data_IF_505723178620
#
_entry.id   IF_505723178620
#
_cell.length_a   1.000
_cell.length_b   1.000
_cell.length_c   1.000
_cell.angle_alpha   90.00
_cell.angle_beta   90.00
_cell.angle_gamma   90.00
#
_symmetry.space_group_name_H-M   'P 1'
#
loop_
_entity.id
_entity.type
_entity.pdbx_description
1 polymer ?
#
# COMPACT_ATOMS: atom_id res chain seq x y z
N UNK A 1 -3.15 3.95 -7.75
CA UNK A 1 -2.34 2.74 -6.84
C UNK A 1 -1.62 2.16 -7.61
N UNK A 2 -2.44 1.35 -8.17
CA UNK A 2 -1.35 0.17 -8.74
C UNK A 2 -0.01 0.37 -9.72
N UNK A 3 -0.19 1.70 -10.27
CA UNK A 3 0.64 2.23 -11.32
C UNK A 3 2.07 2.51 -10.19
N UNK A 4 1.83 3.19 -9.13
CA UNK A 4 2.87 3.84 -8.53
C UNK A 4 3.27 2.61 -7.86
N UNK A 5 2.83 1.40 -7.48
CA UNK A 5 3.13 0.57 -6.82
C UNK A 5 4.16 -0.54 -7.85
N UNK A 6 4.48 -0.66 -9.46
CA UNK A 6 4.47 -1.03 -10.73
C UNK A 6 6.16 -0.03 -10.66
N UNK A 7 5.71 1.32 -10.42
CA UNK A 7 6.89 2.42 -10.95
C UNK A 7 7.73 2.09 -9.14
N UNK A 8 7.61 1.19 -8.02
CA UNK A 8 8.08 1.33 -7.01
C UNK A 8 8.72 -0.23 -7.32
N UNK A 9 8.16 -0.54 -8.17
CA UNK A 9 9.06 -2.11 -8.38
C UNK A 9 10.07 -1.75 -9.34
N UNK A 10 10.07 -1.23 -10.28
CA UNK A 10 11.09 -1.08 -11.52
C UNK A 10 12.24 -0.52 -10.67
N UNK A 11 12.21 0.49 -9.77
CA UNK A 11 13.44 0.99 -9.06
C UNK A 11 14.53 -0.55 -8.31
N UNK A 12 13.62 -1.67 -8.07
CA UNK A 12 14.40 -3.00 -7.74
C UNK A 12 15.36 -2.91 -8.93
N UNK A 13 15.19 -3.08 -10.13
CA UNK A 13 16.26 -3.45 -10.96
C UNK A 13 17.20 -2.12 -11.63
N UNK A 14 16.33 -1.02 -11.59
CA UNK A 14 17.35 0.05 -11.85
C UNK A 14 18.64 0.35 -10.55
N UNK A 15 18.47 -0.18 -9.09
CA UNK A 15 19.38 0.59 -8.50
C UNK A 15 20.26 -0.45 -8.84
N UNK A 16 20.44 -1.46 -9.35
CA UNK A 16 21.87 -1.74 -9.70
C UNK A 16 22.63 -1.50 -10.71
N UNK A 17 22.00 -0.42 -11.66
CA UNK A 17 22.48 0.03 -12.90
C UNK A 17 22.68 1.46 -13.05
N UNK A 18 22.42 2.25 -12.07
CA UNK A 18 22.62 3.28 -11.36
C UNK A 18 24.00 3.24 -10.62
N UNK A 19 24.08 4.74 -10.84
CA UNK A 19 25.81 4.90 -10.11
C UNK A 19 25.56 6.87 -9.81
N UNK A 20 26.50 7.20 -8.82
CA UNK A 20 26.54 8.21 -8.28
C UNK A 20 25.34 9.38 -8.01
N UNK A 21 24.94 10.43 -8.47
CA UNK A 21 24.30 11.47 -8.29
C UNK A 21 23.01 10.55 -9.18
N UNK A 22 23.10 10.06 -10.12
CA UNK A 22 21.97 9.49 -10.67
C UNK A 22 20.89 8.53 -9.73
N UNK A 23 21.98 8.01 -9.17
CA UNK A 23 21.43 6.94 -7.99
C UNK A 23 20.97 7.51 -6.82
N UNK A 24 21.14 8.65 -6.38
CA UNK A 24 20.46 9.29 -5.25
C UNK A 24 19.58 9.71 -5.74
N UNK A 25 19.75 10.55 -6.66
CA UNK A 25 18.09 11.03 -6.87
C UNK A 25 16.96 9.71 -7.26
N UNK A 26 17.40 9.25 -7.80
CA UNK A 26 16.43 8.06 -8.26
C UNK A 26 15.89 6.87 -7.03
N UNK A 27 16.93 7.06 -5.56
CA UNK A 27 16.59 6.53 -4.33
C UNK A 27 15.37 7.36 -3.66
N UNK A 28 15.94 9.02 -3.82
CA UNK A 28 14.90 9.98 -3.00
C UNK A 28 13.67 9.84 -4.25
N UNK A 29 13.30 9.86 -5.16
CA UNK A 29 11.92 9.61 -5.63
C UNK A 29 11.35 8.19 -5.69
N UNK A 30 12.28 7.16 -5.41
CA UNK A 30 11.32 6.11 -4.67
C UNK A 30 11.25 6.34 -3.31
N UNK A 31 11.81 7.09 -1.86
CA UNK A 31 11.25 7.24 -0.83
C UNK A 31 10.00 7.97 -1.07
N UNK A 32 9.58 9.07 -1.71
CA UNK A 32 8.86 9.98 -2.17
C UNK A 32 7.98 9.35 -2.72
N UNK A 33 7.75 8.90 -3.75
CA UNK A 33 6.85 7.94 -4.29
C UNK A 33 6.05 6.46 -3.02
N UNK A 34 6.91 6.01 -2.31
CA UNK A 34 6.22 5.39 -0.98
C UNK A 34 5.46 6.25 -0.51
N UNK A 35 6.10 7.36 -0.18
CA UNK A 35 5.14 8.21 1.10
C UNK A 35 3.58 8.26 0.51
N UNK A 36 3.72 8.56 -0.88
CA UNK A 36 2.64 8.91 -1.51
C UNK A 36 1.32 8.13 -2.04
N UNK A 37 2.02 6.78 -1.93
CA UNK A 37 1.68 5.34 -2.48
C UNK A 37 0.81 5.20 -0.59
N UNK A 38 1.56 5.58 0.49
CA UNK A 38 0.87 5.64 1.46
C UNK A 38 -0.42 6.12 1.74
N UNK A 39 -0.03 7.46 1.76
CA UNK A 39 -0.97 8.33 1.49
C UNK A 39 -2.30 8.15 0.92
N UNK A 40 -1.68 7.60 -0.56
CA UNK A 40 -2.89 6.85 -1.64
C UNK A 40 -3.95 5.96 -0.66
N UNK A 41 -3.04 4.57 -0.59
CA UNK A 41 -3.66 3.84 0.01
C UNK A 41 -5.07 4.33 1.29
N UNK A 42 -4.26 5.15 2.52
CA UNK A 42 -5.01 5.74 3.52
C UNK A 42 -5.97 6.37 2.91
N UNK A 43 -6.17 7.36 1.98
CA UNK A 43 -7.30 7.85 1.19
C UNK A 43 -8.43 7.09 0.71
N UNK A 44 -8.21 6.03 0.16
CA UNK A 44 -8.93 4.80 -1.18
C UNK A 44 -9.80 4.20 0.43
N UNK A 45 -8.75 3.62 1.33
CA UNK A 45 -9.75 2.92 2.38
C UNK A 45 -10.95 3.91 3.16
N UNK A 46 -10.47 5.26 3.58
CA UNK A 46 -11.33 6.09 4.22
C UNK A 46 -12.37 6.46 3.32
N UNK A 47 -12.59 6.49 2.15
CA UNK A 47 -13.39 6.81 1.60
C UNK A 47 -14.00 5.55 1.06
N UNK A 48 -13.72 4.36 1.02
CA UNK A 48 -14.23 3.40 1.53
C UNK A 48 -15.57 3.07 2.60
N UNK A 49 -14.32 3.55 3.67
CA UNK A 49 -15.47 3.58 4.69
C UNK A 49 -16.67 4.46 4.83
N UNK A 50 -16.48 5.47 4.35
CA UNK A 50 -16.98 6.46 4.22
C UNK A 50 -18.49 6.67 3.40
N UNK A 51 -17.88 5.28 2.05
CA UNK A 51 -19.37 5.76 1.26
C UNK A 51 -19.71 3.96 2.27
N UNK A 52 -19.32 3.30 2.52
CA UNK A 52 -19.99 2.10 3.47
C UNK A 52 -20.94 2.61 4.87
N UNK A 53 -20.52 3.69 5.60
CA UNK A 53 -21.68 4.12 6.34
C UNK A 53 -22.34 5.06 6.25
N UNK A 54 -21.99 5.78 4.62
CA UNK A 54 -23.38 6.46 3.90
C UNK A 54 -24.32 5.62 3.61
N UNK A 55 -24.24 4.37 2.98
CA UNK A 55 -24.88 3.34 2.77
C UNK A 55 -25.78 2.95 3.59
N UNK A 56 -24.78 2.35 4.74
CA UNK A 56 -25.74 1.44 5.90
C UNK A 56 -26.59 3.00 6.90
N UNK A 57 -25.99 3.39 7.38
CA UNK A 57 -26.84 4.27 7.87
C UNK A 57 -28.22 4.74 6.49
N UNK A 58 -27.95 5.08 5.41
CA UNK A 58 -29.52 5.52 4.39
C UNK A 58 -30.14 4.30 4.83
N UNK A 59 -29.78 2.87 4.52
CA UNK A 59 -30.29 1.62 4.86
C UNK A 59 -31.52 1.86 6.49
N UNK A 60 -31.07 2.96 7.48
CA UNK A 60 -31.31 2.09 8.63
C UNK A 60 -30.40 1.65 9.58
N UNK A 61 -28.95 1.48 9.32
CA UNK A 61 -28.44 0.71 9.91
C UNK A 61 -28.07 1.03 10.92
N UNK A 62 -27.83 0.44 11.92
CA UNK A 62 -26.88 1.28 13.76
C UNK A 62 -24.78 1.30 13.08
N UNK A 63 -24.35 2.61 13.31
CA UNK A 63 -23.70 3.01 12.90
C UNK A 63 -22.01 1.72 13.07
N UNK A 64 -22.61 0.97 14.06
CA UNK A 64 -21.90 -0.30 14.01
C UNK A 64 -21.47 -1.31 12.74
N UNK A 65 -22.54 -1.51 12.30
CA UNK A 65 -22.75 -2.58 11.30
C UNK A 65 -22.82 -1.47 10.08
N UNK A 66 -23.08 -0.54 10.04
CA UNK A 66 -22.62 0.69 8.90
C UNK A 66 -20.96 0.33 8.46
N UNK A 67 -20.51 0.11 9.71
CA UNK A 67 -19.03 0.20 9.29
C UNK A 67 -18.33 -0.91 9.24
N UNK A 68 -18.89 -2.02 9.54
CA UNK A 68 -18.38 -3.38 9.56
C UNK A 68 -19.07 -4.22 8.12
N UNK A 69 -17.55 -4.39 7.48
CA UNK A 69 -17.30 -4.72 6.22
C UNK A 69 -17.99 -6.31 6.35
N UNK A 70 -19.13 -6.40 5.11
CA UNK A 70 -20.25 -7.43 4.64
C UNK A 70 -19.45 -8.22 3.36
N UNK A 71 -18.43 -7.91 2.87
CA UNK A 71 -17.65 -8.33 2.16
C UNK A 71 -16.11 -8.70 1.81
N UNK A 72 -15.81 -9.87 1.43
CA UNK A 72 -14.04 -9.65 1.44
C UNK A 72 -13.32 -8.82 1.05
N UNK A 73 -13.73 -7.77 0.04
CA UNK A 73 -12.73 -6.68 -0.52
C UNK A 73 -12.82 -5.55 0.53
N UNK A 74 -13.58 -5.24 1.26
CA UNK A 74 -13.88 -4.64 2.16
C UNK A 74 -12.97 -5.02 3.60
N UNK A 75 -12.73 -6.58 4.13
CA UNK A 75 -12.16 -6.48 4.67
C UNK A 75 -10.65 -6.72 4.70
N UNK A 76 -9.89 -6.94 3.15
CA UNK A 76 -8.91 -7.14 2.78
C UNK A 76 -8.34 -5.16 2.52
N UNK A 77 -8.85 -4.48 2.44
CA UNK A 77 -8.55 -2.82 2.52
C UNK A 77 -7.81 -2.64 3.53
N UNK A 78 -8.41 -2.75 4.89
CA UNK A 78 -7.26 -2.50 6.14
C UNK A 78 -6.04 -3.24 6.41
N UNK A 79 -6.25 -4.74 6.07
CA UNK A 79 -5.47 -5.12 6.12
C UNK A 79 -3.93 -5.23 5.07
N UNK A 80 -4.71 -4.32 4.15
CA UNK A 80 -3.53 -4.44 3.12
C UNK A 80 -2.80 -2.61 3.46
N UNK A 81 -4.27 -2.07 4.21
CA UNK A 81 -3.05 -0.91 4.76
C UNK A 81 -2.37 -0.70 5.91
N UNK A 82 -2.25 -1.75 6.66
CA UNK A 82 -1.85 -2.03 7.98
C UNK A 82 -0.39 -2.95 7.33
N UNK A 83 -0.44 -3.69 6.07
CA UNK A 83 0.90 -3.90 5.57
C UNK A 83 1.55 -3.12 4.77
N UNK A 84 0.64 -1.53 4.27
CA UNK A 84 2.00 -0.56 3.59
C UNK A 84 2.14 0.37 4.90
N UNK A 85 1.90 0.63 5.84
CA UNK A 85 1.81 1.00 7.31
C UNK A 85 3.42 0.16 7.77
N UNK A 86 3.17 -1.02 7.64
CA UNK A 86 4.51 -2.16 8.23
C UNK A 86 5.97 -1.79 6.82
N UNK A 87 5.34 -1.82 5.68
CA UNK A 87 6.54 -1.45 4.72
C UNK A 87 7.19 -0.22 4.71
N UNK A 88 6.23 0.97 4.77
CA UNK A 88 6.63 2.11 5.12
C UNK A 88 7.88 2.02 6.02
N UNK A 89 7.45 2.25 7.47
CA UNK A 89 7.93 2.00 8.19
C UNK A 89 9.53 0.92 8.21
N UNK A 90 9.65 0.06 7.93
CA UNK A 90 11.06 -0.55 7.21
C UNK A 90 11.51 -0.18 6.19
N UNK A 91 11.46 0.51 5.28
CA UNK A 91 11.75 1.90 4.63
C UNK A 91 12.51 2.98 5.36
N UNK A 92 11.86 3.60 6.00
CA UNK A 92 12.26 4.83 7.23
C UNK A 92 13.48 3.64 7.88
N UNK A 93 13.79 2.64 8.63
CA UNK A 93 14.85 2.28 9.39
C UNK A 93 15.68 1.82 8.47
N UNK A 94 15.46 1.56 6.90
CA UNK A 94 16.81 0.96 6.37
C UNK A 94 17.13 2.53 5.96
N UNK A 95 16.75 3.53 5.61
CA UNK A 95 17.02 5.40 5.75
C UNK A 95 17.93 5.75 6.60
N UNK A 96 17.16 5.29 7.78
CA UNK A 96 17.76 6.15 9.26
C UNK A 96 19.56 5.28 9.62
N UNK A 97 19.24 3.74 9.38
CA UNK A 97 20.93 3.01 9.59
C UNK A 97 21.71 3.38 8.53
N UNK A 98 20.94 3.60 7.34
CA UNK A 98 22.24 4.28 6.21
C UNK A 98 22.48 5.48 6.86
N UNK A 99 21.55 6.45 7.16
CA UNK A 99 22.00 8.06 7.71
C UNK A 99 23.38 7.99 8.60
N UNK A 100 22.85 6.63 9.71
CA UNK A 100 23.91 6.56 10.70
C UNK A 100 25.02 5.73 10.61
N UNK A 101 25.13 5.09 9.51
CA UNK A 101 26.29 4.66 8.99
C UNK A 101 26.23 3.15 9.58
N UNK A 102 25.01 2.53 10.16
CA UNK A 102 24.81 1.34 10.36
C UNK A 102 24.85 0.14 9.41
N UNK A 103 24.40 -1.49 9.60
CA UNK A 103 23.91 -2.24 8.87
C UNK A 103 22.83 -2.31 8.67
N UNK A 104 22.30 -2.12 7.65
CA UNK A 104 21.14 -2.22 7.15
C UNK A 104 20.48 -3.09 5.96
N UNK A 105 21.35 -4.37 5.67
CA UNK A 105 21.36 -5.21 4.58
C UNK A 105 19.83 -6.33 5.51
N UNK A 106 19.28 -6.67 6.57
CA UNK A 106 18.52 -7.32 7.01
C UNK A 106 17.09 -6.60 6.88
N UNK A 107 16.76 -5.34 7.50
CA UNK A 107 15.76 -4.48 6.94
C UNK A 107 15.66 -4.20 5.89
N UNK A 108 16.41 -4.19 4.67
CA UNK A 108 16.35 -3.64 3.33
C UNK A 108 15.98 -5.31 2.60
N UNK A 109 16.34 -6.28 2.91
CA UNK A 109 15.56 -7.62 2.43
C UNK A 109 14.27 -7.84 3.34
N UNK A 110 14.25 -7.09 4.53
CA UNK A 110 12.51 -7.19 4.85
C UNK A 110 11.46 -6.67 3.99
N UNK A 111 11.86 -5.13 3.99
CA UNK A 111 11.33 -4.58 3.21
C UNK A 111 10.93 -5.29 2.05
N UNK A 112 12.10 -5.55 0.72
CA UNK A 112 11.69 -6.20 -0.09
C UNK A 112 10.99 -7.20 0.04
N UNK A 113 10.98 -7.92 0.89
CA UNK A 113 9.92 -9.38 1.20
C UNK A 113 8.56 -9.10 0.92
N UNK A 114 8.56 -7.99 2.11
CA UNK A 114 7.18 -7.27 1.95
C UNK A 114 6.65 -6.60 1.23
N UNK A 115 7.11 -5.78 0.46
CA UNK A 115 7.15 -5.70 -0.91
C UNK A 115 6.37 -6.38 -1.68
N UNK A 116 6.48 -7.60 -1.85
CA UNK A 116 6.40 -8.45 -2.58
C UNK A 116 4.91 -9.14 -2.15
N UNK A 117 4.67 -9.74 -0.78
CA UNK A 117 3.78 -10.28 -0.84
C UNK A 117 2.52 -8.81 -0.91
N UNK A 118 2.72 -7.36 -0.59
CA UNK A 118 1.81 -6.43 -0.76
C UNK A 118 1.25 -6.65 -2.00
N UNK A 119 2.42 -6.78 -3.06
CA UNK A 119 2.02 -6.82 -4.29
C UNK A 119 0.67 -7.59 -4.89
N UNK A 120 1.35 -9.31 -4.31
CA UNK A 120 -0.14 -10.00 -4.90
C UNK A 120 -1.04 -10.13 -3.76
N UNK A 121 -1.35 -9.47 -2.59
CA UNK A 121 -2.54 -9.12 -1.62
C UNK A 121 -2.91 -8.20 -2.66
N UNK A 122 -2.46 -7.06 -3.35
CA UNK A 122 -3.25 -6.04 -3.83
C UNK A 122 -3.43 -6.63 -5.17
N UNK A 123 -2.78 -7.39 -5.87
CA UNK A 123 -3.88 -8.02 -6.92
C UNK A 123 -5.02 -9.17 -6.79
N UNK A 124 -4.62 -9.83 -5.61
CA UNK A 124 -6.26 -10.12 -5.63
C UNK A 124 -7.27 -9.26 -4.79
N UNK A 125 -6.91 -8.46 -4.02
CA UNK A 125 -7.70 -7.33 -3.78
C UNK A 125 -8.58 -6.84 -5.04
N UNK A 126 -7.53 -6.05 -5.88
CA UNK A 126 -7.85 -5.64 -7.28
C UNK A 126 -9.08 -6.43 -7.78
N UNK A 127 -8.36 -7.62 -7.65
CA UNK A 127 -9.92 -8.78 -8.48
C UNK A 127 -11.05 -8.93 -7.80
N UNK A 128 -10.85 -8.95 -6.57
CA UNK A 128 -12.00 -9.19 -5.54
C UNK A 128 -13.27 -7.63 -5.73
N UNK A 129 -12.46 -6.74 -5.82
CA UNK A 129 -12.53 -5.34 -6.22
C UNK A 129 -13.63 -5.24 -7.04
N UNK A 130 -13.33 -5.79 -8.46
CA UNK A 130 -13.57 -6.17 -9.59
C UNK A 130 -14.80 -6.98 -9.81
N UNK A 131 -14.72 -7.72 -9.08
CA UNK A 131 -15.95 -9.08 -8.79
C UNK A 131 -17.25 -8.75 -8.15
N UNK A 132 -17.35 -7.61 -7.41
CA UNK A 132 -17.94 -6.70 -6.85
C UNK A 132 -18.60 -5.61 -7.12
N UNK A 133 -17.71 -5.54 -7.90
CA UNK A 133 -18.22 -3.84 -8.59
C UNK A 133 -19.27 -4.84 -9.91
N UNK A 134 -19.28 -5.69 -9.84
CA UNK A 134 -19.70 -6.57 -11.25
C UNK A 134 -21.31 -7.33 -10.65
N UNK A 135 -21.18 -7.57 -9.65
CA UNK A 135 -22.26 -7.69 -8.69
C UNK A 135 -22.88 -6.42 -8.23
N UNK A 136 -22.53 -5.14 -8.05
CA UNK A 136 -23.36 -4.24 -8.02
C UNK A 136 -24.17 -3.60 -9.16
N UNK A 137 -23.53 -4.05 -10.41
CA UNK A 137 -24.45 -3.71 -11.82
C UNK A 137 -24.86 -4.67 -12.07
N UNK A 138 -25.79 -5.54 -11.16
CA UNK A 138 -26.57 -6.46 -11.78
C UNK A 138 -27.88 -6.27 -10.97
#
# INVERSE_FOLDING_TARGET
>A
VIYLMYDQHRWRKQRLELRGDERLAARAAHEQRGERLFQAAVAVVLLGFAVSLFRGLSAGETLFWALLPNHYHGFLGPLALGLFAFLRRKGQMVRDQREAGEKFALELQRHGRASDVIIILMLFHAFLGFLYLLQLLR
#
